data_IF_806888602745
#
_entry.id   IF_806888602745
#
_cell.length_a   1.000
_cell.length_b   1.000
_cell.length_c   1.000
_cell.angle_alpha   90.00
_cell.angle_beta   90.00
_cell.angle_gamma   90.00
#
_symmetry.space_group_name_H-M   'P 1'
#
loop_
_entity.id
_entity.type
_entity.pdbx_description
1 polymer ?
#
# COMPACT_ATOMS: atom_id res chain seq x y z
N UNK A 1 0.32 -7.70 -17.01
CA UNK A 1 1.29 -8.23 -15.93
C UNK A 1 1.44 -7.69 -14.85
N UNK A 2 1.17 -7.70 -13.70
CA UNK A 2 1.40 -6.26 -12.79
C UNK A 2 2.52 -6.85 -11.86
N UNK A 3 3.42 -6.09 -11.67
CA UNK A 3 4.54 -6.16 -10.72
C UNK A 3 4.78 -4.96 -9.62
N UNK A 4 5.01 -5.37 -8.65
CA UNK A 4 5.67 -4.84 -7.31
C UNK A 4 6.89 -4.30 -7.23
N UNK A 5 7.14 -3.21 -7.13
CA UNK A 5 8.42 -2.24 -7.49
C UNK A 5 9.06 -2.51 -5.93
N UNK A 6 8.68 -1.43 -5.25
CA UNK A 6 8.92 -0.99 -4.23
C UNK A 6 7.92 -1.05 -2.68
N UNK A 7 7.99 -0.90 -1.62
CA UNK A 7 7.31 -0.62 -0.12
C UNK A 7 7.73 0.37 0.10
N UNK A 8 6.86 1.36 1.01
CA UNK A 8 7.61 2.64 1.72
C UNK A 8 6.32 1.98 2.76
N UNK A 9 6.81 2.05 3.94
CA UNK A 9 6.13 1.95 5.35
C UNK A 9 6.71 2.74 6.71
N UNK A 10 5.94 3.47 7.39
CA UNK A 10 5.74 4.36 8.21
C UNK A 10 4.83 4.10 9.31
N UNK A 11 5.30 3.77 10.64
CA UNK A 11 3.97 3.57 11.90
C UNK A 11 3.05 2.41 10.85
N UNK A 12 3.04 1.78 10.21
CA UNK A 12 1.99 0.67 9.99
C UNK A 12 1.97 -0.39 10.25
N UNK A 13 1.25 -0.76 11.44
CA UNK A 13 1.06 -1.60 12.45
C UNK A 13 2.62 -1.72 13.26
N UNK A 14 3.52 -2.73 12.79
CA UNK A 14 5.02 -2.43 13.68
C UNK A 14 6.15 -2.17 12.15
N UNK A 15 5.49 -1.91 11.00
CA UNK A 15 6.53 -1.68 9.71
C UNK A 15 7.07 -0.36 10.15
N UNK A 16 8.35 0.12 9.81
CA UNK A 16 9.07 1.30 10.03
C UNK A 16 10.43 0.88 8.71
N UNK A 17 10.40 1.11 7.46
CA UNK A 17 11.52 1.41 6.87
C UNK A 17 12.03 2.77 6.60
N UNK A 18 13.29 3.19 6.64
CA UNK A 18 13.92 3.95 6.64
C UNK A 18 14.03 4.76 4.99
N UNK A 19 13.72 3.87 4.06
CA UNK A 19 13.73 3.99 2.47
C UNK A 19 12.66 2.79 1.64
N UNK A 20 12.09 3.33 0.95
CA UNK A 20 11.84 1.99 0.18
C UNK A 20 12.60 1.11 -0.15
N UNK A 21 11.64 -0.65 0.20
CA UNK A 21 11.85 -1.56 0.46
C UNK A 21 12.36 -2.20 -1.14
N UNK A 22 12.74 -2.13 -1.93
CA UNK A 22 12.48 -2.80 -3.34
C UNK A 22 12.28 -4.10 -3.31
N UNK A 23 11.44 -4.64 -4.37
CA UNK A 23 11.28 -5.78 -5.12
C UNK A 23 12.11 -6.17 -6.09
N UNK A 24 12.82 -7.04 -6.54
CA UNK A 24 13.55 -7.32 -7.50
C UNK A 24 12.67 -7.96 -8.42
N UNK A 25 12.99 -8.61 -9.69
CA UNK A 25 12.22 -9.65 -10.53
C UNK A 25 13.05 -10.72 -10.17
N UNK A 26 11.88 -11.67 -10.54
CA UNK A 26 11.87 -13.28 -9.59
C UNK A 26 11.53 -13.38 -8.40
N UNK A 27 12.46 -14.50 -7.87
CA UNK A 27 11.75 -15.16 -5.88
C UNK A 27 11.93 -14.60 -5.08
N UNK A 28 10.87 -13.25 -4.17
CA UNK A 28 11.50 -12.53 -3.38
C UNK A 28 10.84 -13.94 -1.82
N UNK A 29 12.53 -14.01 -1.33
CA UNK A 29 11.64 -14.76 -0.02
C UNK A 29 11.31 -13.90 1.16
N UNK A 30 10.54 -13.87 2.25
CA UNK A 30 10.36 -13.09 3.41
C UNK A 30 9.72 -13.98 4.57
N UNK A 31 11.05 -14.37 4.99
CA UNK A 31 11.50 -15.33 6.09
C UNK A 31 11.63 -14.16 7.93
N UNK A 32 11.33 -14.93 8.69
CA UNK A 32 11.68 -14.42 10.06
C UNK A 32 10.31 -15.72 11.07
N UNK A 33 11.04 -14.72 12.26
CA UNK A 33 10.35 -16.01 13.79
C UNK A 33 8.22 -15.00 13.10
N UNK A 34 7.72 -16.06 13.98
CA UNK A 34 6.18 -15.56 14.11
C UNK A 34 6.23 -14.08 14.60
N UNK A 35 4.96 -13.78 14.38
CA UNK A 35 4.94 -11.76 14.82
C UNK A 35 5.94 -10.99 14.39
N UNK A 36 6.97 -11.70 13.58
CA UNK A 36 8.19 -10.64 12.87
C UNK A 36 7.61 -9.64 12.10
N UNK A 37 6.90 -9.48 11.96
CA UNK A 37 6.03 -8.31 10.65
C UNK A 37 5.95 -8.92 9.01
N UNK A 38 5.73 -10.36 9.19
CA UNK A 38 5.78 -11.32 7.69
C UNK A 38 4.21 -10.88 7.34
N UNK A 39 3.15 -11.21 8.05
CA UNK A 39 2.02 -10.60 7.49
C UNK A 39 1.46 -8.91 7.46
N UNK A 40 2.58 -8.58 8.13
CA UNK A 40 2.02 -7.21 8.07
C UNK A 40 2.59 -6.62 6.99
N UNK A 41 3.58 -6.82 6.13
CA UNK A 41 4.37 -6.65 4.94
C UNK A 41 3.28 -7.08 3.86
N UNK A 42 2.42 -8.26 3.93
CA UNK A 42 1.67 -8.18 2.73
C UNK A 42 0.45 -7.50 2.90
N UNK A 43 0.10 -7.25 4.78
CA UNK A 43 -1.07 -6.31 4.92
C UNK A 43 -1.07 -4.77 4.16
N UNK A 44 0.70 -4.45 4.18
CA UNK A 44 0.89 -2.92 3.68
C UNK A 44 0.56 -3.00 1.95
N UNK A 45 1.00 -4.23 1.62
CA UNK A 45 0.85 -4.31 0.23
C UNK A 45 -0.76 -3.89 0.00
N UNK A 46 -1.48 -4.96 0.41
CA UNK A 46 -3.01 -5.02 0.16
C UNK A 46 -3.82 -3.57 0.44
N UNK A 47 -3.35 -2.76 1.77
CA UNK A 47 -3.53 -1.94 1.92
C UNK A 47 -3.38 -0.62 0.88
N UNK A 48 -2.08 -0.86 0.52
CA UNK A 48 -1.93 0.74 -0.75
C UNK A 48 -2.70 0.47 -1.61
N UNK A 49 -3.07 -1.42 -2.16
CA UNK A 49 -3.56 -1.73 -3.46
C UNK A 49 -5.14 -0.82 -2.90
N UNK A 50 -6.04 -1.65 -1.81
CA UNK A 50 -7.70 -1.51 -1.86
C UNK A 50 -8.09 -0.95 -0.65
N UNK A 51 -7.15 -0.53 0.56
CA UNK A 51 -6.91 0.22 1.62
C UNK A 51 -7.57 -0.87 2.64
N UNK A 52 -7.75 -1.95 2.80
CA UNK A 52 -8.17 -3.16 3.36
C UNK A 52 -6.92 -3.83 3.76
N UNK A 53 -7.10 -5.00 4.43
CA UNK A 53 -5.90 -5.72 5.42
C UNK A 53 -6.67 -7.20 5.79
N UNK A 54 -5.78 -8.48 5.61
CA UNK A 54 -6.41 -9.44 5.66
C UNK A 54 -6.72 -9.81 7.34
N UNK A 55 -5.71 -8.93 7.85
CA UNK A 55 -5.76 -9.42 9.76
C UNK A 55 -5.80 -8.06 10.29
N UNK A 56 -6.54 -7.71 11.67
CA UNK A 56 -7.58 -8.80 12.28
C UNK A 56 -8.52 -8.50 11.07
N UNK A 57 -9.02 -7.74 10.47
CA UNK A 57 -10.44 -7.70 9.79
C UNK A 57 -10.26 -6.97 8.21
N UNK A 58 -11.16 -7.51 7.21
CA UNK A 58 -10.89 -6.48 6.01
C UNK A 58 -11.29 -4.93 6.30
N UNK A 59 -11.65 -4.57 7.18
CA UNK A 59 -12.14 -2.98 7.62
C UNK A 59 -11.34 -2.47 8.82
N UNK A 60 -10.62 -2.68 8.81
CA UNK A 60 -9.32 -2.56 10.38
C UNK A 60 -10.31 -0.95 10.56
N UNK A 61 -9.85 -0.45 11.85
CA UNK A 61 -9.99 0.76 12.69
C UNK A 61 -9.10 1.59 12.17
N UNK A 62 -8.43 2.90 11.68
CA UNK A 62 -7.52 3.51 11.90
C UNK A 62 -5.98 3.30 13.44
N UNK A 63 -6.81 2.52 14.46
CA UNK A 63 -6.35 2.46 15.38
C UNK A 63 -5.61 0.93 15.18
N UNK A 64 -6.05 0.19 14.74
CA UNK A 64 -5.61 -1.10 14.06
C UNK A 64 -4.46 -0.94 13.32
N UNK A 65 -4.28 -0.41 12.70
CA UNK A 65 -3.42 0.31 11.27
C UNK A 65 -1.98 1.11 11.72
N UNK A 66 -2.37 1.97 12.80
CA UNK A 66 -1.02 2.72 13.27
C UNK A 66 -0.64 2.20 14.65
N UNK A 67 0.35 1.92 14.59
CA UNK A 67 1.85 1.32 15.64
C UNK A 67 1.37 2.24 16.92
N UNK A 68 1.12 1.90 17.96
CA UNK A 68 0.80 1.94 19.32
C UNK A 68 1.39 3.35 19.65
N UNK A 69 0.64 4.31 19.96
CA UNK A 69 1.74 5.63 20.80
C UNK A 69 2.08 6.77 19.45
N UNK A 70 1.49 6.41 18.38
CA UNK A 70 1.50 7.00 16.94
C UNK A 70 0.18 7.44 16.85
N UNK A 71 0.31 8.63 16.13
CA UNK A 71 -0.57 9.75 15.29
C UNK A 71 -1.07 9.03 14.35
N UNK A 72 -0.13 8.86 12.81
CA UNK A 72 -0.43 8.30 11.98
C UNK A 72 0.39 7.50 11.28
N UNK A 73 0.07 7.33 10.15
CA UNK A 73 0.79 5.70 9.37
C UNK A 73 1.20 6.31 8.12
N UNK A 74 2.36 6.20 7.57
CA UNK A 74 2.07 6.19 5.91
C UNK A 74 2.11 4.94 5.46
N UNK A 75 1.26 4.72 4.08
CA UNK A 75 1.78 3.24 3.28
C UNK A 75 2.06 3.62 1.96
N UNK A 76 3.22 3.43 1.01
CA UNK A 76 3.23 3.78 -0.14
C UNK A 76 4.08 2.48 -1.10
N UNK A 77 3.13 2.59 -1.82
CA UNK A 77 3.54 1.53 -2.99
C UNK A 77 3.75 1.68 -4.30
N UNK A 78 5.06 1.51 -4.67
CA UNK A 78 5.24 1.68 -6.12
C UNK A 78 5.08 -0.01 -6.84
N UNK A 79 4.04 0.20 -8.17
CA UNK A 79 4.07 -0.74 -8.96
C UNK A 79 3.80 -0.80 -10.43
N UNK A 80 4.07 -1.62 -11.40
CA UNK A 80 3.58 -1.28 -12.72
C UNK A 80 2.54 -2.21 -13.27
N UNK A 81 2.02 -1.76 -14.20
CA UNK A 81 0.84 -2.47 -15.04
C UNK A 81 1.24 -2.62 -16.41
N UNK A 82 1.69 -3.95 -16.88
CA UNK A 82 2.40 -3.50 -18.31
C UNK A 82 3.62 -2.87 -18.35
N UNK A 83 3.58 -1.34 -19.12
CA UNK A 83 5.18 -0.71 -19.50
C UNK A 83 4.44 0.74 -18.30
N UNK A 84 3.28 0.69 -17.89
CA UNK A 84 3.19 2.01 -16.83
C UNK A 84 3.25 1.72 -15.61
N UNK A 85 4.01 2.27 -14.70
CA UNK A 85 4.53 2.61 -13.69
C UNK A 85 3.47 3.94 -13.11
N UNK A 86 2.86 3.05 -11.89
CA UNK A 86 2.66 3.88 -10.45
C UNK A 86 2.58 4.09 -9.12
N UNK A 87 2.77 5.32 -8.64
CA UNK A 87 2.95 5.46 -7.21
C UNK A 87 1.53 5.44 -6.39
N UNK A 88 0.93 4.62 -5.36
CA UNK A 88 0.23 5.03 -4.75
C UNK A 88 0.61 5.55 -2.79
N UNK A 89 -0.20 6.42 -2.28
CA UNK A 89 0.27 7.08 -0.83
C UNK A 89 -0.66 6.97 -0.34
N UNK A 90 -0.72 6.31 1.01
CA UNK A 90 -2.14 6.21 1.52
C UNK A 90 -1.44 6.53 3.06
N UNK A 91 -2.20 7.82 3.93
CA UNK A 91 -1.73 8.29 4.88
C UNK A 91 -2.80 8.18 5.87
N UNK A 92 -2.93 7.24 6.93
CA UNK A 92 -4.08 7.37 8.22
C UNK A 92 -3.81 8.35 8.94
N UNK A 93 -4.54 8.86 9.63
CA UNK A 93 -5.05 9.60 10.78
C UNK A 93 -5.74 9.18 12.06
N UNK A 94 -5.62 9.26 13.32
CA UNK A 94 -6.14 9.01 14.18
C UNK A 94 -7.00 10.66 13.87
N UNK A 95 -6.65 11.38 14.23
CA UNK A 95 -7.66 12.99 14.82
C UNK A 95 -8.16 13.41 13.26
N UNK A 96 -8.05 13.20 12.09
CA UNK A 96 -8.21 13.95 10.88
C UNK A 96 -8.43 12.79 9.86
N UNK A 97 -9.22 13.33 9.19
CA UNK A 97 -9.46 12.29 8.10
C UNK A 97 -8.32 12.15 7.09
N UNK A 98 -8.30 10.56 6.56
CA UNK A 98 -7.23 9.43 5.72
C UNK A 98 -6.70 10.52 4.30
N UNK A 99 -5.81 10.42 4.11
CA UNK A 99 -5.64 10.72 2.55
C UNK A 99 -5.25 9.98 1.83
N UNK A 100 -5.33 9.78 -0.09
CA UNK A 100 -4.72 8.85 -0.71
C UNK A 100 -4.38 9.43 -1.57
N UNK A 101 -3.65 9.31 -2.34
CA UNK A 101 -3.09 9.98 -3.58
C UNK A 101 -2.31 9.15 -4.53
N UNK A 102 -2.55 8.81 -5.99
CA UNK A 102 -2.65 7.61 -7.07
C UNK A 102 -1.68 8.77 -7.87
N UNK A 103 -0.42 8.06 -8.51
CA UNK A 103 0.19 9.11 -9.38
C UNK A 103 0.63 8.01 -10.63
N UNK A 104 0.81 8.53 -11.88
CA UNK A 104 1.53 7.55 -13.05
C UNK A 104 2.88 8.11 -13.25
N UNK A 105 3.92 7.68 -12.88
CA UNK A 105 5.30 7.69 -13.13
C UNK A 105 5.96 7.75 -14.45
N UNK A 106 6.21 9.30 -15.22
CA UNK A 106 6.65 9.52 -16.06
C UNK A 106 7.94 10.13 -16.70
N UNK A 107 8.27 9.68 -17.67
CA UNK A 107 9.57 10.37 -18.26
C UNK A 107 9.64 12.06 -17.54
N UNK A 108 8.50 12.70 -17.83
CA UNK A 108 8.60 14.22 -17.57
C UNK A 108 8.33 14.81 -15.84
N UNK A 109 8.07 13.41 -15.01
CA UNK A 109 7.59 13.57 -13.50
C UNK A 109 6.35 13.03 -13.17
N UNK A 110 5.78 13.32 -11.93
CA UNK A 110 4.40 12.48 -11.79
C UNK A 110 3.37 13.16 -12.27
N UNK A 111 2.21 12.53 -12.88
CA UNK A 111 1.18 12.63 -13.10
C UNK A 111 -0.21 12.44 -11.64
N UNK A 112 -0.55 13.02 -11.48
CA UNK A 112 -1.57 12.78 -10.12
C UNK A 112 -2.92 12.04 -11.35
N UNK A 113 -3.38 10.85 -10.86
CA UNK A 113 -4.51 10.50 -11.33
C UNK A 113 -5.84 10.29 -10.59
N UNK A 114 -5.57 10.24 -9.23
CA UNK A 114 -6.50 10.21 -8.37
C UNK A 114 -6.31 10.68 -6.82
N UNK A 115 -7.17 11.25 -6.18
CA UNK A 115 -7.22 11.75 -5.00
C UNK A 115 -8.36 10.74 -3.98
N UNK A 116 -7.99 10.85 -2.62
CA UNK A 116 -9.32 10.31 -1.70
C UNK A 116 -8.70 8.75 -1.94
N UNK A 117 -9.65 8.58 -0.68
CA UNK A 117 -9.44 6.72 -0.15
C UNK A 117 -10.21 5.94 -1.81
N UNK A 118 -11.64 6.17 -1.87
CA UNK A 118 -12.32 5.38 -2.43
C UNK A 118 -11.89 6.05 -4.10
N UNK A 119 -11.77 7.17 -4.36
CA UNK A 119 -11.30 7.64 -6.25
C UNK A 119 -10.14 6.65 -6.51
N UNK A 120 -9.16 6.42 -5.57
CA UNK A 120 -7.61 5.86 -5.90
C UNK A 120 -8.12 4.20 -5.74
N UNK A 121 -9.24 4.03 -4.89
CA UNK A 121 -8.83 2.34 -4.75
C UNK A 121 -9.98 2.17 -6.06
N UNK A 122 -10.48 2.59 -6.57
CA UNK A 122 -11.79 2.60 -7.47
C UNK A 122 -10.64 2.38 -9.11
N UNK A 123 -9.59 3.21 -8.80
CA UNK A 123 -8.64 3.54 -10.23
C UNK A 123 -7.92 2.60 -9.90
N UNK A 124 -7.34 1.76 -8.96
CA UNK A 124 -6.20 0.79 -8.84
C UNK A 124 -7.21 -0.19 -9.26
N UNK A 125 -8.41 -0.48 -9.00
CA UNK A 125 -9.11 -1.64 -9.23
C UNK A 125 -9.61 -2.13 -10.84
N UNK A 126 -9.79 -0.73 -11.69
CA UNK A 126 -9.69 -0.60 -12.97
C UNK A 126 -8.17 -0.81 -13.63
N UNK A 127 -7.15 -0.36 -12.61
CA UNK A 127 -5.92 -0.81 -13.63
C UNK A 127 -5.38 -1.70 -13.30
N UNK A 128 -5.98 -2.99 -12.41
CA UNK A 128 -5.51 -4.14 -12.02
C UNK A 128 -6.47 -5.70 -13.22
N UNK A 129 -7.47 -4.39 -13.72
CA UNK A 129 -8.48 -5.66 -14.93
C UNK A 129 -10.15 -5.83 -13.95
N UNK A 130 -10.09 -5.10 -12.81
CA UNK A 130 -11.44 -5.14 -12.31
C UNK A 130 -10.98 -5.72 -10.99
N UNK A 131 -10.00 -6.71 -11.00
CA UNK A 131 -9.65 -7.00 -9.64
C UNK A 131 -9.66 -6.69 -8.50
N UNK A 132 -10.25 -6.65 -7.89
CA UNK A 132 -11.23 -6.13 -6.24
C UNK A 132 -10.66 -6.88 -4.95
N UNK A 133 -10.80 -6.15 -4.01
CA UNK A 133 -10.22 -7.21 -2.85
C UNK A 133 -10.82 -7.93 -2.58
N UNK A 134 -12.24 -8.64 -2.84
CA UNK A 134 -12.92 -9.74 -2.73
C UNK A 134 -12.04 -10.69 -3.68
N UNK A 135 -12.07 -10.78 -4.50
CA UNK A 135 -11.33 -11.85 -5.70
C UNK A 135 -10.00 -12.03 -5.31
N UNK A 136 -9.66 -11.63 -4.68
CA UNK A 136 -8.25 -12.69 -4.16
C UNK A 136 -8.04 -13.54 -3.04
#
# INVERSE_FOLDING_TARGET
MVKILSLYAVNFKRLVFEQPLKMPEGVTLICGPNESGKSTFLDAILYALYARVIRPSSRPTNEDLITYGKDRAIVSLDFSVGDRTFKVERRIYLKRPNTARLWEILPSGLRLIATGQRPVTEEIEKLLGGISFHEL
#
